data_IF_322877748987
#
_entry.id   IF_322877748987
#
_cell.length_a   1.000
_cell.length_b   1.000
_cell.length_c   1.000
_cell.angle_alpha   90.00
_cell.angle_beta   90.00
_cell.angle_gamma   90.00
#
_symmetry.space_group_name_H-M   'P 1'
#
loop_
_entity.id
_entity.type
_entity.pdbx_description
1 polymer ?
#
# COMPACT_ATOMS: atom_id res chain seq x y z
N UNK A 1 3.07 -17.60 -15.47
CA UNK A 1 2.57 -18.98 -15.52
C UNK A 1 2.04 -19.42 -13.99
N UNK A 2 0.88 -18.97 -13.73
CA UNK A 2 0.30 -19.51 -12.73
C UNK A 2 0.08 -20.81 -12.20
N UNK A 3 0.75 -22.04 -11.62
CA UNK A 3 0.57 -23.14 -11.24
C UNK A 3 -0.33 -23.34 -9.95
N UNK A 4 -1.50 -24.12 -10.46
CA UNK A 4 -2.69 -24.50 -9.45
C UNK A 4 -2.15 -25.13 -7.84
N UNK A 5 -2.32 -24.83 -6.82
CA UNK A 5 -2.58 -24.89 -5.36
C UNK A 5 -4.13 -25.60 -5.18
N UNK A 6 -4.59 -26.67 -4.61
CA UNK A 6 -5.95 -26.88 -4.20
C UNK A 6 -6.27 -26.78 -2.43
N UNK A 7 -7.15 -25.81 -2.22
CA UNK A 7 -8.01 -25.74 -1.24
C UNK A 7 -7.55 -24.85 0.20
N UNK A 8 -5.84 -24.45 -0.16
CA UNK A 8 -5.10 -23.98 0.77
C UNK A 8 -4.90 -22.28 0.02
N UNK A 9 -5.89 -22.09 -1.28
CA UNK A 9 -5.12 -20.90 -2.37
C UNK A 9 -5.75 -19.89 -2.06
N UNK A 10 -7.10 -19.58 -1.54
CA UNK A 10 -8.28 -18.69 -1.50
C UNK A 10 -7.29 -17.06 -0.80
N UNK A 11 -6.25 -17.46 0.19
CA UNK A 11 -5.50 -16.56 0.91
C UNK A 11 -4.47 -15.90 0.16
N UNK A 12 -3.97 -16.99 -0.57
CA UNK A 12 -2.36 -16.47 -1.80
C UNK A 12 -3.08 -15.78 -2.98
N UNK A 13 -4.06 -16.32 -3.24
CA UNK A 13 -4.74 -15.22 -4.40
C UNK A 13 -5.47 -13.95 -3.97
N UNK A 14 -5.86 -13.83 -3.03
CA UNK A 14 -6.93 -12.66 -2.40
C UNK A 14 -5.34 -11.60 -2.09
N UNK A 15 -4.20 -12.26 -1.69
CA UNK A 15 -3.14 -11.22 -1.16
C UNK A 15 -2.13 -11.21 -2.62
N UNK A 16 -2.39 -11.64 -3.93
CA UNK A 16 -1.70 -11.34 -4.80
C UNK A 16 -2.31 -10.41 -5.38
N UNK A 17 -3.95 -10.72 -5.70
CA UNK A 17 -4.98 -9.11 -6.11
C UNK A 17 -4.61 -8.04 -5.71
N UNK A 18 -4.61 -8.14 -4.18
CA UNK A 18 -4.82 -7.05 -3.33
C UNK A 18 -3.01 -6.10 -3.57
N UNK A 19 -2.57 -6.98 -3.68
CA UNK A 19 -0.40 -6.46 -4.01
C UNK A 19 -1.00 -5.88 -5.24
N UNK A 20 -1.66 -6.49 -6.70
CA UNK A 20 -1.53 -6.14 -7.98
C UNK A 20 -2.68 -4.89 -7.89
N UNK A 21 -3.47 -4.91 -6.77
CA UNK A 21 -4.90 -3.63 -7.26
C UNK A 21 -3.52 -2.44 -6.99
N UNK A 22 -2.85 -2.77 -5.43
CA UNK A 22 -2.57 -1.85 -4.50
C UNK A 22 -1.00 -0.87 -5.61
N UNK A 23 -0.53 -2.07 -6.53
CA UNK A 23 0.71 -1.47 -7.22
C UNK A 23 0.56 -0.73 -8.93
N UNK A 24 -1.39 -1.35 -9.16
CA UNK A 24 -2.26 -0.72 -9.93
C UNK A 24 -2.50 1.02 -9.91
N UNK A 25 -3.13 0.91 -8.31
CA UNK A 25 -3.42 2.41 -8.22
C UNK A 25 -2.13 3.59 -8.03
N UNK A 26 -1.38 2.82 -7.66
CA UNK A 26 0.59 3.44 -7.30
C UNK A 26 0.74 3.86 -8.62
N UNK A 27 0.30 3.10 -10.17
CA UNK A 27 0.94 2.81 -11.79
C UNK A 27 -0.38 4.77 -12.06
N UNK A 28 -1.57 4.50 -11.47
CA UNK A 28 -2.46 5.81 -11.53
C UNK A 28 -2.13 6.78 -11.45
N UNK A 29 -1.69 7.01 -9.81
CA UNK A 29 -1.29 8.63 -9.40
C UNK A 29 -0.87 8.93 -9.99
N UNK A 30 -1.52 10.24 -9.85
CA UNK A 30 -1.08 11.59 -10.51
C UNK A 30 0.98 12.15 -9.68
N UNK A 31 1.69 12.96 -10.26
CA UNK A 31 2.33 13.58 -9.55
C UNK A 31 2.11 14.07 -8.09
N UNK A 32 1.06 15.10 -8.35
CA UNK A 32 0.30 16.02 -7.53
C UNK A 32 -0.15 14.70 -5.97
N UNK A 33 -1.01 13.78 -6.91
CA UNK A 33 -1.50 13.13 -5.50
C UNK A 33 -0.15 12.11 -4.62
N UNK A 34 1.00 12.59 -5.51
CA UNK A 34 2.32 11.33 -4.73
C UNK A 34 2.95 12.35 -3.81
N UNK A 35 2.92 13.50 -4.31
CA UNK A 35 3.17 14.89 -3.49
C UNK A 35 2.77 14.92 -2.60
N UNK A 36 1.22 15.01 -2.39
CA UNK A 36 0.19 14.89 -1.34
C UNK A 36 0.56 13.64 -0.25
N UNK A 37 0.49 12.86 -0.80
CA UNK A 37 1.16 11.61 -0.29
C UNK A 37 1.52 11.72 1.23
N UNK A 38 3.39 11.81 -0.37
CA UNK A 38 4.84 12.02 0.91
C UNK A 38 4.04 13.67 1.86
N UNK A 39 4.30 14.19 1.57
CA UNK A 39 4.02 15.32 2.10
C UNK A 39 2.93 15.38 3.52
N UNK A 40 1.96 14.34 3.26
CA UNK A 40 1.08 14.11 4.11
C UNK A 40 1.84 13.19 5.67
N UNK A 41 2.79 12.06 4.89
CA UNK A 41 3.44 10.70 5.47
C UNK A 41 4.87 11.59 5.95
N UNK A 42 5.05 12.81 5.52
CA UNK A 42 6.33 13.49 6.86
C UNK A 42 5.67 14.29 7.53
N UNK A 43 4.83 15.26 7.64
CA UNK A 43 4.14 16.03 8.24
C UNK A 43 3.14 15.08 9.22
N UNK A 44 3.14 13.74 9.26
CA UNK A 44 1.84 12.92 9.96
C UNK A 44 2.65 12.53 11.26
N UNK A 45 2.00 12.12 12.15
CA UNK A 45 2.51 11.45 13.60
C UNK A 45 2.79 10.17 13.25
N UNK A 46 4.34 9.57 13.55
CA UNK A 46 5.12 9.00 13.18
C UNK A 46 4.43 7.01 14.22
N UNK A 47 3.45 7.05 14.13
CA UNK A 47 2.58 5.91 14.81
C UNK A 47 2.68 4.83 14.43
N UNK A 48 2.89 4.58 12.72
CA UNK A 48 3.24 3.01 11.91
C UNK A 48 4.66 3.59 10.97
N UNK A 49 5.42 3.68 11.91
CA UNK A 49 6.79 3.85 10.83
C UNK A 49 7.14 2.93 9.87
N UNK A 50 7.22 1.52 10.01
CA UNK A 50 7.25 0.61 9.00
C UNK A 50 6.15 0.82 7.59
N UNK A 51 4.87 1.20 8.19
CA UNK A 51 4.03 1.74 6.82
C UNK A 51 4.65 2.97 6.00
N UNK A 52 5.18 4.03 7.04
CA UNK A 52 4.94 5.41 6.22
C UNK A 52 6.77 4.89 5.68
N UNK A 53 7.76 4.06 5.98
CA UNK A 53 8.91 3.96 5.11
C UNK A 53 8.42 3.53 4.09
N UNK A 54 6.98 2.38 4.60
CA UNK A 54 6.80 1.43 2.87
C UNK A 54 5.85 2.14 2.46
N UNK A 55 5.38 3.44 2.33
CA UNK A 55 4.45 4.34 1.48
C UNK A 55 5.61 5.55 0.37
N UNK A 56 6.94 5.70 1.25
CA UNK A 56 7.89 6.38 1.08
C UNK A 56 8.45 5.66 -0.24
N UNK A 57 8.75 4.17 0.10
CA UNK A 57 9.46 3.70 -1.09
C UNK A 57 8.50 3.31 -2.19
N UNK A 58 7.04 3.56 -1.91
CA UNK A 58 6.44 2.96 -3.37
C UNK A 58 6.63 4.18 -3.98
N UNK A 59 6.48 5.59 -3.33
CA UNK A 59 6.25 6.58 -4.04
C UNK A 59 7.44 6.59 -4.73
N UNK A 60 8.45 6.61 -4.22
CA UNK A 60 10.25 6.53 -4.70
C UNK A 60 10.04 5.61 -6.40
N UNK A 61 9.23 4.39 -5.83
CA UNK A 61 9.01 3.34 -7.12
C UNK A 61 7.71 4.26 -8.18
N UNK A 62 7.04 4.60 -8.02
CA UNK A 62 6.46 5.20 -8.57
C UNK A 62 6.81 6.52 -10.18
N UNK A 63 7.52 7.13 -8.81
CA UNK A 63 8.40 8.26 -9.67
C UNK A 63 9.73 7.72 -10.85
N UNK A 64 10.54 7.14 -10.27
CA UNK A 64 10.90 5.70 -10.69
C UNK A 64 10.86 5.61 -12.35
N UNK A 65 9.72 4.80 -11.99
CA UNK A 65 9.06 4.04 -13.19
C UNK A 65 8.82 5.04 -14.02
N UNK A 66 8.55 6.55 -13.85
CA UNK A 66 7.71 7.46 -15.06
C UNK A 66 9.38 7.79 -15.51
N UNK A 67 10.46 7.89 -14.76
CA UNK A 67 11.22 7.80 -15.66
C UNK A 67 12.30 6.99 -16.41
N UNK A 68 11.16 5.74 -16.53
CA UNK A 68 11.78 4.70 -17.51
C UNK A 68 12.23 3.35 -16.43
N UNK A 69 12.59 3.61 -15.12
CA UNK A 69 13.21 2.51 -14.49
C UNK A 69 12.19 1.61 -13.74
N UNK A 70 12.49 0.47 -14.45
CA UNK A 70 11.36 -0.45 -13.63
C UNK A 70 11.96 -1.81 -12.39
N UNK A 71 11.60 -1.28 -11.32
CA UNK A 71 12.36 -2.71 -10.35
C UNK A 71 10.95 -3.30 -9.80
N UNK A 72 11.09 -4.48 -9.07
CA UNK A 72 10.13 -4.96 -8.91
C UNK A 72 9.96 -4.13 -7.07
N UNK A 73 8.76 -4.14 -6.90
CA UNK A 73 8.08 -3.45 -6.16
C UNK A 73 7.61 -4.42 -4.59
N UNK A 74 8.29 -4.16 -3.66
CA UNK A 74 8.36 -4.84 -2.41
C UNK A 74 6.89 -4.83 -2.00
N UNK A 75 6.52 -6.10 -1.18
CA UNK A 75 4.98 -5.93 -0.57
C UNK A 75 4.77 -5.33 0.52
N UNK A 76 3.87 -4.31 0.81
CA UNK A 76 3.66 -4.05 2.24
C UNK A 76 3.82 -5.36 3.02
N UNK A 77 3.72 -6.55 2.88
CA UNK A 77 3.53 -7.52 3.99
C UNK A 77 5.02 -7.89 4.53
N UNK A 78 5.88 -7.77 3.27
CA UNK A 78 7.74 -7.69 3.73
C UNK A 78 8.13 -6.47 4.74
N UNK A 79 7.69 -5.42 4.37
CA UNK A 79 7.47 -4.19 5.03
C UNK A 79 7.15 -3.77 6.62
N UNK A 80 5.97 -4.13 6.58
CA UNK A 80 5.07 -4.18 7.55
C UNK A 80 5.19 -5.42 8.93
N UNK A 81 5.86 -5.02 10.08
CA UNK A 81 5.76 -6.88 10.73
C UNK A 81 4.59 -6.67 11.82
N UNK A 82 4.09 -8.06 11.56
CA UNK A 82 2.03 -7.99 12.03
C UNK A 82 2.52 -7.93 13.34
N UNK A 83 3.31 -7.15 14.19
CA UNK A 83 2.62 -6.43 15.39
C UNK A 83 2.75 -5.02 15.34
N UNK A 84 2.37 -4.31 13.84
CA UNK A 84 2.18 -3.28 13.86
C UNK A 84 1.37 -2.91 12.78
N UNK A 85 0.59 -4.11 12.44
CA UNK A 85 -0.69 -4.23 11.53
C UNK A 85 -2.02 -3.48 12.19
N UNK A 86 -2.20 -3.57 13.31
CA UNK A 86 -3.36 -2.20 13.31
C UNK A 86 -2.87 -1.18 13.63
N UNK A 87 -2.00 -0.36 14.29
CA UNK A 87 -0.92 0.72 14.14
C UNK A 87 -1.38 1.51 12.49
N UNK A 88 -0.60 0.61 11.76
CA UNK A 88 -0.69 0.66 10.02
C UNK A 88 -2.19 0.76 9.66
N UNK A 89 -3.28 -0.06 10.23
CA UNK A 89 -4.39 0.48 9.66
C UNK A 89 -5.28 1.76 9.55
N UNK A 90 -4.84 1.38 11.30
CA UNK A 90 -5.19 3.34 11.68
C UNK A 90 -4.65 4.30 10.98
N UNK A 91 -3.34 4.41 10.62
CA UNK A 91 -2.65 5.13 10.06
C UNK A 91 -3.02 5.03 8.40
N UNK A 92 -3.30 4.01 7.76
CA UNK A 92 -4.02 4.26 7.00
C UNK A 92 -5.20 4.26 6.53
N UNK A 93 -5.94 4.68 7.55
CA UNK A 93 -7.08 5.36 7.62
C UNK A 93 -7.54 6.86 7.96
N UNK A 94 -6.31 7.20 8.84
CA UNK A 94 -6.43 8.45 8.71
C UNK A 94 -5.52 9.13 7.84
N UNK A 95 -4.30 8.76 6.96
CA UNK A 95 -4.09 9.29 5.84
C UNK A 95 -5.21 9.19 4.66
N UNK A 96 -5.80 8.36 4.64
CA UNK A 96 -7.11 8.23 3.69
C UNK A 96 -8.37 9.32 4.12
N UNK A 97 -8.64 9.90 5.25
CA UNK A 97 -9.25 10.81 5.85
C UNK A 97 -8.46 12.15 5.36
N UNK A 98 -7.45 12.15 5.52
CA UNK A 98 -6.14 13.14 5.03
C UNK A 98 -6.39 13.89 3.77
N UNK A 99 -6.48 13.01 2.68
CA UNK A 99 -6.39 12.61 1.52
C UNK A 99 -7.48 12.48 0.15
N UNK A 100 -8.75 12.87 1.23
CA UNK A 100 -9.73 11.84 0.84
C UNK A 100 -10.54 13.28 -0.64
N UNK A 101 -9.84 14.33 -0.47
CA UNK A 101 -10.12 15.40 -1.80
C UNK A 101 -9.15 15.36 -2.83
N UNK A 102 -7.49 14.98 -2.33
CA UNK A 102 -6.45 14.61 -3.38
C UNK A 102 -7.31 14.03 -4.79
N UNK A 103 -7.70 12.68 -4.67
CA UNK A 103 -8.19 12.16 -5.50
C UNK A 103 -8.52 10.11 -5.58
N UNK A 104 -9.25 10.12 -6.50
CA UNK A 104 -9.64 8.57 -6.41
C UNK A 104 -8.79 7.56 -6.49
N UNK A 105 -7.28 7.75 -6.91
CA UNK A 105 -6.33 7.06 -7.21
C UNK A 105 -5.48 6.55 -5.76
N UNK A 106 -4.93 7.71 -4.66
CA UNK A 106 -4.96 8.06 -3.85
C UNK A 106 -6.02 7.29 -2.66
N UNK A 107 -6.92 7.27 -2.67
CA UNK A 107 -7.97 6.91 -2.03
C UNK A 107 -8.03 5.02 -2.51
N UNK A 108 -8.02 4.77 -3.29
CA UNK A 108 -8.24 3.13 -4.03
C UNK A 108 -6.66 2.53 -3.37
N UNK A 109 -5.40 3.24 -3.25
CA UNK A 109 -3.83 2.69 -2.78
C UNK A 109 -4.02 2.80 -1.24
N UNK A 110 -5.27 3.46 -0.42
CA UNK A 110 -5.25 3.33 0.77
C UNK A 110 -6.31 2.35 1.13
N UNK A 111 -7.24 1.64 0.39
CA UNK A 111 -8.01 1.34 0.73
C UNK A 111 -7.45 -0.54 0.52
N UNK A 112 -7.02 -0.66 -0.68
CA UNK A 112 -6.06 -1.68 -0.58
C UNK A 112 -4.73 -2.02 0.08
N UNK A 113 -4.58 -0.54 0.84
CA UNK A 113 -3.24 -0.99 2.19
C UNK A 113 -4.54 -1.69 3.12
N UNK A 114 -5.40 -0.91 3.38
CA UNK A 114 -6.07 -1.32 4.41
C UNK A 114 -6.98 -2.76 4.30
N UNK A 115 -6.98 -3.04 2.92
CA UNK A 115 -7.70 -4.80 2.76
C UNK A 115 -6.49 -5.62 3.22
N UNK A 116 -5.32 -5.26 2.51
CA UNK A 116 -4.36 -6.05 3.07
C UNK A 116 -3.97 -6.28 4.52
N UNK A 117 -4.10 -5.25 4.90
CA UNK A 117 -3.53 -5.59 6.26
C UNK A 117 -4.70 -6.28 7.52
N UNK A 118 -5.77 -5.65 6.87
CA UNK A 118 -7.17 -6.50 7.52
C UNK A 118 -7.24 -7.89 7.21
N UNK A 119 -7.00 -8.13 5.69
CA UNK A 119 -6.97 -9.61 5.31
C UNK A 119 -6.15 -10.59 6.21
N UNK A 120 -4.88 -10.01 6.58
CA UNK A 120 -3.98 -10.47 7.54
C UNK A 120 -4.39 -10.99 9.19
N UNK A 121 -5.05 -10.16 9.59
CA UNK A 121 -5.69 -10.09 11.02
C UNK A 121 -6.70 -11.43 11.48
N UNK A 122 -7.42 -11.93 9.88
CA UNK A 122 -7.97 -13.12 10.06
C UNK A 122 -7.23 -14.70 9.75
N UNK A 123 -5.65 -13.83 9.96
CA UNK A 123 -4.51 -15.57 9.63
C UNK A 123 -4.29 -16.08 11.33
N UNK A 124 -4.66 -15.28 12.18
CA UNK A 124 -3.87 -15.53 13.67
C UNK A 124 -4.77 -16.36 14.18
#
# INVERSE_FOLDING_TARGET
MCKRFRHRDRSICESCIEHHQAKAALADLAGAELDALVATVDDGPQIAPSLFAWIEHVCDWAQNRREGLDFPLRPPEDAIEPREDAASIDAALLLRASLAAEGQAVTALLDAIVALLTGKERRQ
#
